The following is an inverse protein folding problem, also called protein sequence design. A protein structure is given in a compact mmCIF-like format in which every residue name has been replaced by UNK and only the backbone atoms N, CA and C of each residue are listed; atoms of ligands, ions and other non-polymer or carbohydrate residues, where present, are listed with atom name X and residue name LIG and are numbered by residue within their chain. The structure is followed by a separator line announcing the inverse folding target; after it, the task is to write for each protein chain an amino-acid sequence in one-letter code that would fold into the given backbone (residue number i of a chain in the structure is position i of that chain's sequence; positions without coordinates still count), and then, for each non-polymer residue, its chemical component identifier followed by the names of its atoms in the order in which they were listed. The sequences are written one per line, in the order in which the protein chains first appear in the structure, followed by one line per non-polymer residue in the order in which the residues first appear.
data_IF_880396505125
#
_entry.id   IF_880396505125
#
_cell.length_a   1.000
_cell.length_b   1.000
_cell.length_c   1.000
_cell.angle_alpha   90.00
_cell.angle_beta   90.00
_cell.angle_gamma   90.00
#
_symmetry.space_group_name_H-M   'P 1'
#
loop_
_entity.id
_entity.type
_entity.pdbx_description
1 polymer ?
#
# COMPACT_ATOMS: atom_id res chain seq x y z
N UNK A 1 -49.06 18.73 13.20
CA UNK A 1 -48.67 18.53 14.62
C UNK A 1 -47.37 18.87 14.81
N UNK A 2 -47.19 19.69 15.45
CA UNK A 2 -45.68 19.94 16.43
C UNK A 2 -45.54 19.49 17.32
N UNK A 3 -44.68 18.42 17.90
CA UNK A 3 -44.21 17.97 19.32
C UNK A 3 -44.45 19.39 20.08
N UNK A 4 -45.23 19.97 21.03
CA UNK A 4 -44.40 20.69 22.48
C UNK A 4 -43.68 20.20 23.11
N UNK A 5 -42.60 20.47 23.03
CA UNK A 5 -41.45 19.94 24.21
C UNK A 5 -41.56 20.62 25.26
N UNK A 6 -41.95 20.23 26.53
CA UNK A 6 -42.25 20.82 27.31
C UNK A 6 -40.89 21.26 28.08
N UNK A 7 -40.74 22.53 28.45
CA UNK A 7 -39.60 23.66 28.73
C UNK A 7 -39.25 23.06 30.35
N UNK A 8 -40.17 22.30 31.24
CA UNK A 8 -40.11 22.76 32.71
C UNK A 8 -39.42 21.22 32.81
N UNK A 9 -39.11 20.63 32.39
CA UNK A 9 -37.84 20.02 32.70
C UNK A 9 -36.71 19.97 32.92
N UNK A 10 -35.84 20.97 32.99
CA UNK A 10 -34.84 21.73 32.81
C UNK A 10 -34.54 22.63 33.88
N UNK A 11 -35.76 22.57 35.09
CA UNK A 11 -35.89 23.11 36.12
C UNK A 11 -35.27 22.43 37.78
N UNK A 12 -34.97 20.95 37.37
CA UNK A 12 -34.36 20.09 38.44
C UNK A 12 -33.11 20.80 38.73
N UNK A 13 -32.59 21.31 40.22
CA UNK A 13 -31.05 21.16 40.78
C UNK A 13 -30.14 20.37 39.80
N UNK A 14 -30.45 19.44 39.78
CA UNK A 14 -30.23 18.29 39.41
C UNK A 14 -29.52 18.37 37.95
N UNK A 15 -30.37 18.18 37.47
CA UNK A 15 -30.61 18.78 35.66
C UNK A 15 -29.68 20.03 35.48
N UNK A 16 -29.69 20.87 35.95
CA UNK A 16 -28.46 21.80 35.95
C UNK A 16 -27.37 21.68 36.33
N UNK A 17 -27.35 20.49 37.59
CA UNK A 17 -25.75 20.26 37.96
C UNK A 17 -24.79 19.27 36.78
N UNK A 18 -26.30 18.38 36.48
CA UNK A 18 -25.33 17.67 35.17
C UNK A 18 -25.21 18.24 34.21
N UNK A 19 -26.09 19.55 33.60
CA UNK A 19 -25.65 19.89 32.28
C UNK A 19 -23.92 20.91 32.71
N UNK A 20 -24.13 21.37 33.71
CA UNK A 20 -22.90 22.11 34.21
C UNK A 20 -21.91 21.10 34.44
N UNK A 21 -21.28 19.85 34.77
CA UNK A 21 -20.63 19.08 34.86
C UNK A 21 -20.20 18.47 33.57
N UNK A 22 -21.07 18.37 32.58
CA UNK A 22 -20.64 17.85 31.27
C UNK A 22 -19.71 18.41 30.36
N UNK A 23 -19.79 19.89 30.59
CA UNK A 23 -18.34 20.98 29.87
C UNK A 23 -17.61 21.29 30.74
N UNK A 24 -17.54 20.67 31.69
CA UNK A 24 -16.20 20.64 33.09
C UNK A 24 -15.97 19.44 32.67
N UNK A 25 -16.53 18.25 32.95
CA UNK A 25 -15.34 17.34 32.19
C UNK A 25 -15.06 17.13 30.44
N UNK A 26 -15.79 17.46 29.99
CA UNK A 26 -15.37 18.08 28.37
C UNK A 26 -13.79 18.67 28.76
N UNK A 27 -14.10 19.69 29.32
CA UNK A 27 -12.71 20.93 29.75
C UNK A 27 -11.85 19.70 30.39
N UNK A 28 -11.77 19.20 31.14
CA UNK A 28 -10.67 18.64 32.31
C UNK A 28 -9.89 17.49 31.14
N UNK A 29 -10.78 17.12 30.24
CA UNK A 29 -9.42 16.04 29.41
C UNK A 29 -8.96 16.51 28.44
N UNK A 30 -8.88 18.15 28.56
CA UNK A 30 -8.04 19.01 27.24
C UNK A 30 -6.38 18.87 27.31
N UNK A 31 -5.54 19.06 28.70
CA UNK A 31 -4.27 19.26 29.00
C UNK A 31 -3.69 17.47 29.33
N UNK A 32 -4.60 16.77 30.04
CA UNK A 32 -3.91 15.60 30.13
C UNK A 32 -4.09 14.51 29.42
N UNK A 33 -4.72 14.26 28.22
CA UNK A 33 -4.49 13.30 26.96
C UNK A 33 -3.43 14.04 26.02
N UNK A 34 -2.91 12.84 25.52
CA UNK A 34 -1.93 12.90 24.32
C UNK A 34 -2.21 13.66 22.93
N UNK A 35 -1.97 14.54 22.35
CA UNK A 35 -2.16 15.31 21.11
C UNK A 35 -3.07 14.33 20.48
N UNK A 36 -2.40 12.71 19.72
CA UNK A 36 -2.45 11.86 19.18
C UNK A 36 -4.13 11.16 19.59
N UNK A 37 -4.55 11.19 20.70
CA UNK A 37 -5.89 10.87 21.07
C UNK A 37 -7.13 12.05 21.23
N UNK A 38 -6.51 13.33 21.24
CA UNK A 38 -7.44 14.21 21.50
C UNK A 38 -8.12 14.34 20.25
N UNK A 39 -9.81 14.25 20.43
CA UNK A 39 -11.14 14.09 19.33
C UNK A 39 -10.74 15.30 18.46
N UNK A 40 -10.47 16.63 18.94
CA UNK A 40 -10.20 18.19 18.74
C UNK A 40 -9.49 18.22 17.74
N UNK A 41 -7.74 17.09 18.09
CA UNK A 41 -6.38 17.08 17.55
C UNK A 41 -7.08 16.72 16.11
N UNK A 42 -7.82 15.05 16.74
CA UNK A 42 -7.85 14.30 15.16
C UNK A 42 -8.93 14.85 14.17
N UNK A 43 -9.96 15.49 14.78
CA UNK A 43 -10.91 16.25 13.94
C UNK A 43 -10.22 17.04 12.77
N UNK A 44 -9.39 18.11 13.34
CA UNK A 44 -8.95 18.86 13.23
C UNK A 44 -7.45 18.20 11.82
N UNK A 45 -7.34 17.47 12.14
CA UNK A 45 -6.76 16.57 10.71
C UNK A 45 -7.21 15.85 9.97
N UNK A 46 -8.32 15.11 9.94
CA UNK A 46 -9.39 14.52 9.27
C UNK A 46 -10.19 16.02 8.20
N UNK A 47 -10.58 16.70 9.03
CA UNK A 47 -10.75 17.86 8.38
C UNK A 47 -10.24 18.80 7.36
N UNK A 48 -8.88 18.64 7.50
CA UNK A 48 -7.79 19.37 6.42
C UNK A 48 -7.67 20.68 7.01
N UNK A 49 -8.23 21.04 8.11
CA UNK A 49 -8.07 22.20 8.74
C UNK A 49 -6.73 22.55 9.27
N UNK A 50 -5.85 21.43 9.42
CA UNK A 50 -4.71 21.83 9.38
C UNK A 50 -3.52 22.48 8.23
N UNK A 51 -4.78 21.73 7.26
CA UNK A 51 -3.51 22.47 5.70
C UNK A 51 -3.79 23.51 5.68
N UNK A 52 -4.67 24.79 5.88
CA UNK A 52 -5.20 25.63 5.53
C UNK A 52 -4.29 26.84 5.97
N UNK A 53 -3.33 26.22 6.97
CA UNK A 53 -1.90 27.40 7.34
C UNK A 53 -0.98 26.71 6.61
N UNK A 54 -0.62 25.84 6.44
CA UNK A 54 0.63 25.28 5.49
C UNK A 54 0.69 25.80 4.11
N UNK A 55 2.17 26.51 4.24
CA UNK A 55 2.35 27.12 2.60
C UNK A 55 2.20 26.27 1.70
N UNK A 56 1.80 26.12 0.84
CA UNK A 56 1.82 25.01 -0.38
C UNK A 56 3.08 24.63 -1.16
N UNK A 57 3.55 23.24 -1.49
CA UNK A 57 4.38 23.03 -1.34
C UNK A 57 5.32 23.57 -2.50
N UNK A 58 7.03 23.51 -2.59
CA UNK A 58 7.27 24.71 -3.44
C UNK A 58 7.30 24.11 -4.50
N UNK A 59 7.10 24.84 -5.84
CA UNK A 59 6.84 24.15 -7.10
C UNK A 59 4.85 24.30 -7.60
N UNK A 60 4.75 24.50 -6.15
CA UNK A 60 2.64 24.21 -6.84
C UNK A 60 2.72 25.11 -7.97
N UNK A 61 3.00 26.66 -7.99
CA UNK A 61 2.82 27.50 -8.75
C UNK A 61 3.70 27.15 -10.29
N UNK A 62 4.36 26.78 -10.43
CA UNK A 62 4.57 26.22 -11.88
C UNK A 62 3.94 25.71 -12.44
N UNK A 63 3.94 25.94 -13.85
CA UNK A 63 3.55 24.18 -14.74
C UNK A 63 4.21 23.20 -14.79
N UNK A 64 3.71 22.23 -14.62
CA UNK A 64 4.36 21.04 -14.30
C UNK A 64 5.43 20.60 -15.59
N UNK A 65 5.96 20.18 -15.24
CA UNK A 65 7.71 20.26 -16.41
C UNK A 65 6.80 19.38 -17.29
N UNK A 66 6.53 19.70 -18.66
CA UNK A 66 6.14 18.77 -19.75
C UNK A 66 7.33 17.99 -20.25
N UNK A 67 6.94 17.08 -21.25
CA UNK A 67 7.57 15.71 -21.25
C UNK A 67 8.91 16.29 -22.13
N UNK A 68 8.51 17.74 -22.72
CA UNK A 68 9.48 18.47 -23.83
C UNK A 68 10.77 19.19 -22.83
N UNK A 69 10.53 18.95 -21.24
CA UNK A 69 11.35 19.99 -20.47
C UNK A 69 12.27 19.07 -20.03
N UNK A 70 11.80 17.16 -20.18
CA UNK A 70 12.60 16.27 -19.65
C UNK A 70 13.94 15.99 -20.28
N UNK A 71 14.98 16.07 -19.92
CA UNK A 71 16.28 15.51 -20.99
C UNK A 71 16.14 14.27 -21.60
N UNK A 72 16.51 14.18 -22.07
CA UNK A 72 16.86 13.39 -22.88
C UNK A 72 17.10 11.97 -22.38
N UNK A 73 16.90 10.67 -22.45
CA UNK A 73 17.12 9.62 -21.25
C UNK A 73 18.14 9.40 -21.52
N UNK A 74 18.98 8.96 -20.37
CA UNK A 74 20.78 8.42 -20.71
C UNK A 74 20.94 7.67 -21.55
N UNK A 75 22.12 7.66 -22.10
CA UNK A 75 22.18 6.11 -23.01
C UNK A 75 22.27 5.13 -21.98
N UNK A 76 21.98 3.51 -22.29
CA UNK A 76 22.37 3.02 -21.26
C UNK A 76 24.17 2.08 -21.44
N UNK A 77 24.32 2.11 -20.19
CA UNK A 77 25.36 1.73 -20.43
C UNK A 77 25.59 0.20 -21.24
N UNK A 78 26.79 -0.01 -22.17
CA UNK A 78 27.00 -1.05 -22.62
C UNK A 78 26.97 -2.46 -21.97
N UNK A 79 26.97 -3.74 -22.60
CA UNK A 79 27.16 -4.42 -21.84
C UNK A 79 28.39 -5.40 -21.06
N UNK A 80 29.73 -4.31 -21.95
CA UNK A 80 31.07 -4.67 -20.62
C UNK A 80 31.08 -4.49 -19.56
N UNK A 81 30.64 -3.08 -19.61
CA UNK A 81 30.31 -1.85 -18.58
C UNK A 81 29.34 -2.48 -17.68
N UNK A 82 27.91 -3.08 -17.67
CA UNK A 82 27.50 -3.74 -17.14
C UNK A 82 27.94 -4.87 -16.16
N UNK A 83 28.77 -5.65 -17.18
CA UNK A 83 29.10 -6.82 -16.66
C UNK A 83 30.48 -6.48 -15.63
N UNK A 84 31.14 -5.49 -15.99
CA UNK A 84 32.28 -4.98 -15.10
C UNK A 84 32.14 -4.50 -13.59
N UNK A 85 30.94 -3.99 -13.45
CA UNK A 85 29.92 -2.86 -12.42
C UNK A 85 29.42 -4.82 -11.43
N UNK A 86 28.74 -6.01 -12.46
CA UNK A 86 28.13 -6.66 -12.17
C UNK A 86 28.91 -6.94 -10.89
N UNK A 87 30.49 -7.54 -11.65
CA UNK A 87 31.53 -8.27 -11.18
C UNK A 87 32.17 -7.67 -9.99
N UNK A 88 32.49 -6.49 -10.20
CA UNK A 88 32.56 -5.29 -8.70
C UNK A 88 32.08 -5.40 -7.57
N UNK A 89 30.70 -5.20 -7.92
CA UNK A 89 29.78 -5.33 -6.65
C UNK A 89 29.64 -6.67 -6.25
N UNK A 90 29.72 -8.18 -7.37
CA UNK A 90 29.92 -9.38 -6.13
C UNK A 90 31.25 -9.70 -5.75
N UNK A 91 32.37 -9.06 -5.99
CA UNK A 91 33.93 -8.53 -5.45
C UNK A 91 33.36 -7.92 -4.14
N UNK A 92 32.44 -7.06 -4.24
CA UNK A 92 32.48 -6.14 -2.76
C UNK A 92 31.59 -6.95 -1.42
N UNK A 93 30.63 -7.45 -1.83
CA UNK A 93 29.99 -8.64 -1.31
C UNK A 93 31.03 -9.44 -1.02
N UNK A 94 31.51 -10.01 -1.30
CA UNK A 94 32.71 -11.22 -1.23
C UNK A 94 33.44 -10.68 0.14
N UNK A 95 34.06 -10.01 -0.23
CA UNK A 95 34.48 -8.67 0.61
C UNK A 95 34.30 -8.65 1.73
N UNK A 96 32.59 -8.19 1.62
CA UNK A 96 32.00 -7.58 2.51
C UNK A 96 31.80 -8.81 4.03
N UNK A 97 31.92 -10.42 3.43
CA UNK A 97 31.80 -11.54 4.43
C UNK A 97 33.04 -11.67 5.08
N UNK A 98 33.93 -11.22 3.93
CA UNK A 98 35.53 -11.90 4.69
C UNK A 98 36.03 -10.74 5.63
N UNK A 99 35.90 -10.53 7.03
CA UNK A 99 36.91 -9.65 7.80
C UNK A 99 36.53 -8.42 7.62
N UNK A 100 35.56 -7.72 8.69
CA UNK A 100 35.46 -5.88 8.76
C UNK A 100 36.89 -5.65 9.00
N UNK A 101 38.14 -6.33 8.83
CA UNK A 101 39.37 -5.39 9.74
C UNK A 101 40.40 -5.65 8.07
N UNK A 102 40.00 -5.72 7.20
CA UNK A 102 40.70 -6.25 6.21
C UNK A 102 40.20 -4.64 5.04
N UNK A 103 39.26 -4.25 5.62
CA UNK A 103 38.34 -2.95 4.48
C UNK A 103 39.33 -2.25 3.80
N UNK A 104 39.24 -2.13 2.38
CA UNK A 104 40.07 -0.95 1.81
C UNK A 104 39.58 0.47 2.66
N UNK A 105 40.11 1.25 2.90
CA UNK A 105 39.91 2.72 3.52
C UNK A 105 38.90 3.60 2.02
N UNK A 106 37.81 3.76 2.58
CA UNK A 106 36.96 4.99 1.38
C UNK A 106 37.25 5.91 0.88
N UNK A 107 37.41 6.05 0.25
CA UNK A 107 37.79 7.15 -0.63
C UNK A 107 37.64 8.71 0.21
N UNK A 108 38.90 9.73 -0.23
CA UNK A 108 38.79 10.47 0.53
C UNK A 108 38.06 12.06 0.84
N UNK A 109 37.77 12.31 2.07
CA UNK A 109 36.31 13.19 2.19
C UNK A 109 35.33 12.04 2.39
N UNK A 110 34.88 11.11 2.87
CA UNK A 110 34.05 10.12 3.21
C UNK A 110 33.79 9.70 4.82
N UNK A 111 33.19 9.88 6.02
CA UNK A 111 33.82 9.45 7.17
C UNK A 111 33.85 8.03 7.05
N UNK A 112 34.57 7.74 8.06
CA UNK A 112 34.94 6.18 8.34
C UNK A 112 33.35 5.45 8.62
N UNK A 113 33.53 4.48 8.20
CA UNK A 113 32.08 3.42 8.34
C UNK A 113 32.43 3.10 10.15
N UNK A 114 31.70 3.53 10.73
CA UNK A 114 31.12 2.92 12.24
C UNK A 114 31.95 1.52 12.49
N UNK A 115 32.94 1.15 13.00
CA UNK A 115 33.45 -0.01 13.39
C UNK A 115 32.37 -0.79 13.96
N UNK A 116 31.38 -1.18 13.51
CA UNK A 116 30.59 -1.98 14.77
C UNK A 116 29.98 -3.64 14.03
N UNK A 117 31.83 -3.87 14.63
CA UNK A 117 32.36 -5.63 14.65
C UNK A 117 31.08 -6.58 15.72
N UNK A 118 30.03 -5.79 15.44
CA UNK A 118 29.00 -6.88 16.31
C UNK A 118 28.43 -7.45 15.18
N UNK A 119 28.97 -8.95 15.04
CA UNK A 119 27.97 -9.94 14.76
C UNK A 119 26.39 -10.10 14.59
N UNK A 120 26.04 -10.38 13.07
CA UNK A 120 24.48 -9.95 13.32
C UNK A 120 23.81 -10.87 14.95
N UNK A 121 22.39 -10.26 15.53
CA UNK A 121 22.07 -10.96 16.27
C UNK A 121 22.02 -12.60 15.97
N UNK A 122 21.65 -13.58 16.43
CA UNK A 122 21.28 -14.77 16.03
C UNK A 122 19.81 -14.62 15.79
N UNK A 123 18.97 -14.99 14.55
CA UNK A 123 17.28 -15.23 14.03
C UNK A 123 16.97 -15.92 15.23
N UNK A 124 15.22 -14.90 15.33
CA UNK A 124 14.78 -15.37 16.73
C UNK A 124 14.57 -16.77 16.72
N UNK A 125 14.35 -18.05 17.27
CA UNK A 125 14.28 -19.02 17.01
C UNK A 125 12.77 -18.93 17.41
N UNK A 126 11.78 -18.80 15.85
CA UNK A 126 10.51 -19.07 16.52
C UNK A 126 9.90 -20.41 16.81
N UNK A 127 8.89 -20.56 17.62
CA UNK A 127 8.70 -22.07 18.00
C UNK A 127 7.58 -22.86 16.97
N UNK A 128 7.91 -23.93 16.92
CA UNK A 128 7.35 -24.32 15.88
C UNK A 128 5.86 -24.53 16.08
N UNK A 129 5.09 -24.05 14.92
CA UNK A 129 4.08 -23.81 14.90
C UNK A 129 3.07 -25.31 14.64
N UNK A 130 2.31 -25.30 15.27
CA UNK A 130 1.39 -26.02 15.62
C UNK A 130 0.96 -26.42 13.96
N UNK A 131 0.80 -27.66 13.43
CA UNK A 131 0.07 -28.22 11.95
C UNK A 131 -1.36 -27.90 11.90
N UNK A 132 -1.78 -26.79 10.80
CA UNK A 132 -3.54 -27.04 10.38
C UNK A 132 -3.45 -27.90 10.02
N UNK A 133 -4.52 -28.53 10.22
CA UNK A 133 -5.30 -29.80 9.48
C UNK A 133 -6.43 -29.14 8.86
N UNK A 134 -6.43 -28.96 7.73
CA UNK A 134 -7.44 -28.78 6.83
C UNK A 134 -8.39 -30.22 6.64
N UNK A 135 -9.54 -30.14 7.37
CA UNK A 135 -10.98 -31.28 7.38
C UNK A 135 -11.35 -31.11 5.91
N UNK A 136 -11.08 -32.18 5.03
CA UNK A 136 -12.13 -32.32 3.82
C UNK A 136 -13.66 -31.84 4.00
N UNK A 137 -13.69 -30.96 2.63
CA UNK A 137 -15.04 -30.96 2.41
C UNK A 137 -15.68 -31.86 2.23
N UNK A 138 -17.02 -31.57 3.00
CA UNK A 138 -18.11 -32.39 3.53
C UNK A 138 -18.72 -33.18 1.32
N UNK A 139 -18.98 -34.47 1.61
CA UNK A 139 -19.09 -34.98 0.28
C UNK A 139 -20.52 -33.86 0.16
N UNK A 140 -20.28 -33.73 -0.97
CA UNK A 140 -21.53 -33.05 -1.85
C UNK A 140 -22.78 -34.00 -1.73
N UNK A 141 -23.98 -33.19 -1.46
CA UNK A 141 -25.08 -33.63 -1.25
C UNK A 141 -25.98 -33.79 -2.91
N UNK A 142 -26.90 -34.74 -3.46
CA UNK A 142 -27.12 -34.87 -4.27
C UNK A 142 -27.98 -33.21 -4.89
N UNK A 143 -28.01 -33.25 -6.34
CA UNK A 143 -28.40 -32.18 -6.69
C UNK A 143 -30.08 -32.45 -6.87
N UNK A 144 -30.99 -31.35 -6.54
CA UNK A 144 -32.40 -31.36 -7.04
C UNK A 144 -32.11 -30.90 -7.82
N UNK A 145 -33.42 -30.91 -8.60
CA UNK A 145 -33.41 -30.71 -9.88
C UNK A 145 -34.49 -29.11 -10.06
N UNK A 146 -34.22 -28.12 -9.97
CA UNK A 146 -34.63 -26.78 -9.80
C UNK A 146 -35.03 -26.57 -10.98
N UNK A 147 -36.07 -26.11 -11.79
CA UNK A 147 -36.55 -26.16 -12.75
C UNK A 147 -35.97 -23.75 -13.47
N UNK A 148 -35.33 -24.27 -14.38
CA UNK A 148 -34.68 -23.22 -15.34
C UNK A 148 -35.47 -21.98 -15.54
N UNK A 149 -35.47 -20.78 -14.76
CA UNK A 149 -35.99 -19.78 -14.66
C UNK A 149 -35.11 -18.49 -14.33
N UNK A 150 -33.71 -17.94 -15.37
CA UNK A 150 -32.98 -17.43 -15.67
C UNK A 150 -33.73 -15.78 -15.51
N UNK A 151 -33.46 -14.70 -14.73
CA UNK A 151 -34.11 -13.85 -14.37
C UNK A 151 -33.17 -13.19 -15.70
N UNK A 152 -34.28 -11.89 -16.55
CA UNK A 152 -33.72 -11.39 -17.91
C UNK A 152 -33.12 -10.35 -17.48
N UNK A 153 -32.32 -10.20 -17.97
CA UNK A 153 -31.35 -8.23 -17.74
C UNK A 153 -32.22 -7.32 -18.74
N UNK A 154 -32.09 -6.09 -17.78
CA UNK A 154 -32.68 -5.69 -18.99
C UNK A 154 -31.41 -5.42 -20.18
N UNK A 155 -31.40 -4.55 -20.97
CA UNK A 155 -30.60 -4.57 -22.21
C UNK A 155 -29.77 -3.80 -22.59
N UNK A 156 -28.40 -4.11 -22.50
CA UNK A 156 -27.46 -2.65 -22.48
C UNK A 156 -27.72 -2.89 -24.07
N UNK A 157 -28.41 -1.19 -24.40
CA UNK A 157 -27.85 -0.30 -25.71
C UNK A 157 -26.59 -0.70 -26.17
N UNK A 158 -26.26 -1.35 -27.56
CA UNK A 158 -24.29 -1.18 -27.65
C UNK A 158 -23.91 0.11 -28.19
N UNK A 159 -23.28 0.99 -27.90
CA UNK A 159 -23.02 2.36 -28.72
C UNK A 159 -23.13 1.98 -30.31
N UNK A 160 -23.18 2.61 -31.00
CA UNK A 160 -23.12 2.68 -32.37
C UNK A 160 -21.75 2.71 -33.01
N UNK A 161 -21.33 1.75 -33.59
CA UNK A 161 -19.70 1.75 -34.01
C UNK A 161 -19.54 2.49 -35.05
N UNK A 162 -18.40 3.48 -35.01
CA UNK A 162 -18.02 4.28 -35.80
C UNK A 162 -17.25 3.42 -36.24
N UNK A 163 -17.14 3.14 -37.72
CA UNK A 163 -16.35 2.96 -38.73
C UNK A 163 -14.61 2.78 -38.57
N UNK A 164 -13.89 2.09 -38.08
CA UNK A 164 -12.17 2.28 -37.61
C UNK A 164 -11.47 2.15 -39.43
N UNK A 165 -10.58 3.07 -39.27
CA UNK A 165 -9.72 3.14 -40.15
C UNK A 165 -9.01 1.26 -40.65
N UNK A 166 -8.64 0.97 -41.54
CA UNK A 166 -8.09 -0.04 -41.77
C UNK A 166 -7.20 -0.50 -41.21
N UNK A 167 -6.74 -2.04 -40.72
CA UNK A 167 -5.69 -2.50 -39.68
C UNK A 167 -4.86 -2.46 -40.31
N UNK A 168 -3.68 -1.25 -39.83
CA UNK A 168 -1.97 -1.68 -39.83
C UNK A 168 -1.66 -2.96 -39.76
N UNK A 169 -0.34 -3.17 -40.24
CA UNK A 169 0.31 -4.61 -39.62
C UNK A 169 1.04 -4.34 -38.85
N UNK A 170 0.47 -5.16 -37.31
CA UNK A 170 1.30 -5.17 -35.89
C UNK A 170 2.90 -5.64 -36.33
N UNK A 171 3.93 -4.93 -35.84
CA UNK A 171 5.35 -5.64 -35.75
C UNK A 171 5.04 -6.83 -34.71
N UNK A 172 5.55 -8.19 -35.71
CA UNK A 172 6.00 -9.55 -35.14
C UNK A 172 6.69 -9.30 -33.84
N UNK A 173 7.06 -8.41 -33.13
CA UNK A 173 8.29 -7.73 -32.03
C UNK A 173 7.52 -8.38 -30.73
N UNK A 174 6.60 -8.10 -30.42
CA UNK A 174 6.18 -8.42 -29.50
C UNK A 174 6.53 -10.02 -28.37
N UNK A 175 6.98 -11.35 -29.69
CA UNK A 175 7.08 -12.31 -29.23
C UNK A 175 6.42 -12.99 -27.75
N UNK A 176 5.45 -12.81 -28.06
CA UNK A 176 4.38 -13.83 -26.73
C UNK A 176 4.48 -15.26 -26.83
N UNK A 177 5.14 -15.83 -25.57
CA UNK A 177 5.37 -17.07 -25.19
C UNK A 177 4.26 -17.99 -25.55
N UNK A 178 4.35 -18.67 -26.38
CA UNK A 178 2.99 -19.67 -26.66
C UNK A 178 2.81 -20.31 -25.36
N UNK A 179 1.12 -19.99 -24.96
CA UNK A 179 0.60 -20.37 -23.80
C UNK A 179 1.07 -21.65 -23.94
N UNK A 180 1.03 -22.01 -22.43
CA UNK A 180 1.40 -23.50 -21.91
C UNK A 180 0.14 -24.25 -21.61
N UNK A 181 1.03 -25.19 -22.25
CA UNK A 181 0.47 -26.81 -22.87
C UNK A 181 -0.71 -26.98 -21.45
N UNK A 182 -1.63 -27.60 -21.16
CA UNK A 182 -2.19 -28.02 -19.97
C UNK A 182 -1.54 -29.46 -20.05
N UNK A 183 -0.41 -29.76 -20.15
CA UNK A 183 -0.01 -31.03 -19.96
C UNK A 183 0.54 -31.05 -18.49
N UNK A 184 0.67 -30.17 -17.91
CA UNK A 184 0.95 -29.97 -16.61
C UNK A 184 -0.15 -30.32 -15.35
N UNK A 185 -0.96 -30.57 -15.72
CA UNK A 185 -1.92 -30.78 -14.89
C UNK A 185 -2.59 -32.58 -14.80
N UNK A 186 -1.99 -32.82 -15.88
CA UNK A 186 -1.96 -34.37 -16.14
C UNK A 186 -1.73 -35.02 -14.27
N UNK A 187 -2.03 -35.80 -13.62
CA UNK A 187 -1.39 -37.18 -12.34
C UNK A 187 -0.72 -37.94 -12.91
N UNK A 188 0.14 -38.19 -12.34
CA UNK A 188 1.73 -39.07 -12.62
C UNK A 188 0.91 -40.16 -12.50
N UNK A 189 0.71 -41.05 -13.58
CA UNK A 189 0.48 -42.91 -12.54
C UNK A 189 1.66 -43.16 -12.01
N UNK A 190 1.28 -44.08 -10.98
CA UNK A 190 2.10 -44.58 -10.29
C UNK A 190 2.65 -45.73 -10.49
#
# INVERSE_FOLDING_TARGET
MQPRLDRDTLSSPAARRMALLLPLLAAACGDSVPRDIQPSYWWRNISGAYLDERQPPPGMDAPYPNLATVPARPVPPDAATRAAVTAALAGDREFARTDPATRPAGPPGLPAAPADGAAPPPPPRLAAAPAIRFDAPPAAAPAATVPDAAPSRPGASAPAAIPGPPPAPLPEFLGLPPAPTQDLLAPRPQ
#
